data_IF_726991117906
#
_entry.id   IF_726991117906
#
_cell.length_a   1.000
_cell.length_b   1.000
_cell.length_c   1.000
_cell.angle_alpha   90.00
_cell.angle_beta   90.00
_cell.angle_gamma   90.00
#
_symmetry.space_group_name_H-M   'P 1'
#
loop_
_entity.id
_entity.type
_entity.pdbx_description
1 polymer ?
#
# COMPACT_ATOMS: atom_id res chain seq x y z
N UNK A 1 6.37 -12.62 -6.44
CA UNK A 1 6.48 -12.62 -7.77
C UNK A 1 6.06 -14.24 -7.48
N UNK A 2 7.21 -15.09 -7.56
CA UNK A 2 7.33 -16.60 -6.75
C UNK A 2 6.18 -17.08 -6.27
N UNK A 3 5.44 -16.31 -5.31
CA UNK A 3 4.44 -16.88 -4.80
C UNK A 3 2.57 -16.37 -5.29
N UNK A 4 2.47 -15.61 -6.08
CA UNK A 4 1.99 -15.34 -7.67
C UNK A 4 2.00 -16.54 -8.65
N UNK A 5 3.16 -17.32 -8.97
CA UNK A 5 3.10 -18.17 -9.88
C UNK A 5 3.31 -19.34 -9.49
N UNK A 6 2.65 -19.57 -8.15
CA UNK A 6 2.84 -20.59 -7.72
C UNK A 6 3.89 -21.90 -7.37
N UNK A 7 5.02 -20.85 -7.36
CA UNK A 7 6.61 -21.63 -7.09
C UNK A 7 6.29 -21.11 -4.94
N UNK A 8 5.73 -21.62 -4.49
CA UNK A 8 5.65 -21.74 -3.40
C UNK A 8 6.67 -22.25 -1.96
N UNK A 9 7.32 -22.95 -2.58
CA UNK A 9 8.91 -23.40 -1.94
C UNK A 9 10.19 -22.22 -2.27
N UNK A 10 10.15 -21.49 -3.53
CA UNK A 10 11.02 -20.52 -3.62
C UNK A 10 9.98 -19.45 -2.53
N UNK A 11 8.92 -19.02 -2.63
CA UNK A 11 8.96 -18.21 -2.58
C UNK A 11 9.18 -17.83 -1.00
N UNK A 12 9.05 -19.16 0.04
CA UNK A 12 8.97 -19.15 1.25
C UNK A 12 10.58 -19.24 1.77
N UNK A 13 11.46 -19.97 0.57
CA UNK A 13 12.88 -20.00 0.76
C UNK A 13 13.45 -18.29 0.57
N UNK A 14 12.90 -17.44 -0.32
CA UNK A 14 13.23 -16.11 -0.21
C UNK A 14 13.15 -15.18 1.14
N UNK A 15 11.93 -15.93 1.33
CA UNK A 15 10.94 -15.17 2.30
C UNK A 15 11.89 -14.91 4.24
N UNK A 16 12.35 -16.47 4.14
CA UNK A 16 12.54 -16.83 5.34
C UNK A 16 13.88 -16.29 5.48
N UNK A 17 15.13 -16.38 4.30
CA UNK A 17 16.42 -15.55 4.02
C UNK A 17 16.26 -14.64 4.58
N UNK A 18 15.04 -13.87 4.45
CA UNK A 18 15.26 -12.29 4.86
C UNK A 18 14.64 -12.15 6.36
N UNK A 19 13.64 -12.77 6.91
CA UNK A 19 13.37 -13.02 7.84
C UNK A 19 14.44 -13.36 9.13
N UNK A 20 15.22 -14.75 8.45
CA UNK A 20 16.49 -15.15 8.99
C UNK A 20 17.61 -13.71 9.66
N UNK A 21 18.08 -13.28 9.06
CA UNK A 21 19.17 -11.90 8.55
C UNK A 21 18.38 -11.07 9.67
N UNK A 22 17.17 -10.69 9.65
CA UNK A 22 16.80 -9.60 10.66
C UNK A 22 16.16 -10.55 11.91
N UNK A 23 16.88 -11.46 12.14
CA UNK A 23 16.53 -12.40 13.45
C UNK A 23 14.91 -12.78 13.99
N UNK A 24 14.04 -12.79 13.10
CA UNK A 24 12.61 -12.86 13.15
C UNK A 24 12.47 -14.28 12.64
N UNK A 25 11.03 -14.86 13.10
CA UNK A 25 11.19 -15.98 13.39
C UNK A 25 10.62 -16.58 11.43
N UNK A 26 10.94 -17.84 11.28
CA UNK A 26 10.44 -18.23 9.72
C UNK A 26 8.93 -18.40 9.81
N UNK A 27 8.70 -17.97 8.38
CA UNK A 27 6.85 -18.51 8.46
C UNK A 27 6.82 -18.97 6.92
N UNK A 28 5.35 -19.10 6.64
CA UNK A 28 4.98 -19.94 5.37
C UNK A 28 4.99 -18.94 4.22
N UNK A 29 5.36 -19.34 3.37
CA UNK A 29 5.31 -18.48 1.92
C UNK A 29 4.33 -17.79 1.19
N UNK A 30 3.28 -17.43 1.92
CA UNK A 30 2.14 -17.16 1.56
C UNK A 30 2.04 -15.76 0.90
N UNK A 31 1.05 -14.80 0.22
CA UNK A 31 1.30 -13.64 0.39
C UNK A 31 0.70 -12.69 1.27
N UNK A 32 -0.35 -13.50 2.04
CA UNK A 32 -0.40 -12.42 3.28
C UNK A 32 0.89 -12.15 4.23
N UNK A 33 1.71 -13.46 4.16
CA UNK A 33 3.04 -13.02 5.17
C UNK A 33 3.88 -11.96 4.45
N UNK A 34 3.90 -12.55 3.09
CA UNK A 34 4.74 -11.33 2.76
C UNK A 34 4.58 -10.25 2.60
N UNK A 35 3.19 -10.03 2.39
CA UNK A 35 2.87 -8.78 1.86
C UNK A 35 3.05 -7.82 3.75
N UNK A 36 3.02 -8.76 4.45
CA UNK A 36 3.09 -8.16 6.15
C UNK A 36 4.89 -7.60 6.49
N UNK A 37 6.03 -8.78 5.76
CA UNK A 37 7.26 -8.34 6.07
C UNK A 37 7.44 -7.06 5.04
N UNK A 38 7.49 -7.66 3.69
CA UNK A 38 7.43 -5.89 2.95
C UNK A 38 7.21 -4.77 4.17
N UNK A 39 6.04 -5.10 4.61
CA UNK A 39 5.43 -3.48 5.57
C UNK A 39 6.68 -3.33 6.30
N UNK A 40 6.95 -4.91 7.43
CA UNK A 40 7.95 -4.36 8.32
C UNK A 40 9.45 -3.64 7.65
N UNK A 41 9.72 -4.21 6.93
CA UNK A 41 11.50 -3.78 6.18
C UNK A 41 11.51 -2.72 5.91
N UNK A 42 10.55 -2.41 4.57
CA UNK A 42 10.31 -1.47 3.95
C UNK A 42 9.28 0.06 4.67
N UNK A 43 9.34 -0.16 6.26
CA UNK A 43 8.52 1.04 6.99
C UNK A 43 9.43 2.31 6.76
N UNK A 44 8.59 3.19 6.43
CA UNK A 44 8.82 5.21 6.42
C UNK A 44 9.51 5.00 5.07
N UNK A 45 9.54 4.02 4.26
CA UNK A 45 10.58 4.48 3.11
C UNK A 45 9.39 4.47 1.39
N UNK A 46 8.03 4.72 2.26
CA UNK A 46 7.01 5.31 1.09
C UNK A 46 6.63 4.22 0.21
N UNK A 47 7.01 3.29 0.44
CA UNK A 47 6.48 1.64 -0.02
C UNK A 47 4.45 1.34 0.26
N UNK A 48 4.25 2.14 1.08
CA UNK A 48 3.06 1.10 1.91
C UNK A 48 1.20 2.16 0.95
N UNK A 49 1.76 2.95 0.44
CA UNK A 49 0.39 3.36 0.02
C UNK A 49 0.66 2.85 -1.87
N UNK A 50 1.53 3.14 -2.76
CA UNK A 50 1.47 1.79 -3.52
C UNK A 50 1.23 0.39 -3.38
N UNK A 51 1.32 -0.25 -2.31
CA UNK A 51 1.19 -1.58 -1.88
C UNK A 51 -0.49 -1.75 -1.77
N UNK A 52 -0.77 -0.71 -0.68
CA UNK A 52 -2.51 -0.27 -0.58
C UNK A 52 -3.38 -0.61 -1.82
N UNK A 53 -2.61 0.82 -2.54
CA UNK A 53 -2.70 0.83 -4.60
C UNK A 53 -3.15 -0.67 -4.88
N UNK A 54 -2.28 -0.54 -5.43
CA UNK A 54 -1.66 -2.16 -6.34
C UNK A 54 -2.72 -3.70 -5.67
N UNK A 55 -2.92 -3.70 -4.25
CA UNK A 55 -3.23 -4.93 -3.96
C UNK A 55 -4.73 -4.46 -3.61
N UNK A 56 -5.09 -3.62 -3.86
CA UNK A 56 -6.97 -3.29 -3.98
C UNK A 56 -7.07 -3.40 -2.24
N UNK A 57 -6.03 -3.13 -1.37
CA UNK A 57 -6.17 -3.14 0.25
C UNK A 57 -6.99 -1.91 0.78
N UNK A 58 -8.08 -2.24 1.99
CA UNK A 58 -8.29 -1.06 2.91
C UNK A 58 -7.15 -0.29 3.58
N UNK A 59 -7.02 1.07 4.09
CA UNK A 59 -6.14 1.74 5.16
C UNK A 59 -6.75 1.22 6.23
N UNK A 60 -6.64 0.56 7.39
CA UNK A 60 -7.02 0.47 8.48
C UNK A 60 -6.75 1.00 9.66
N UNK A 61 -6.62 1.81 10.50
CA UNK A 61 -5.90 3.36 11.72
C UNK A 61 -7.32 2.73 13.01
N UNK A 62 -8.25 2.07 12.92
CA UNK A 62 -8.80 2.28 14.06
C UNK A 62 -8.74 1.37 15.04
N UNK A 63 -8.01 0.54 14.74
CA UNK A 63 -7.60 -0.36 15.79
C UNK A 63 -6.48 -0.25 17.02
N UNK A 64 -6.25 1.57 16.36
CA UNK A 64 -5.29 2.00 17.86
C UNK A 64 -5.70 3.09 18.41
N UNK A 65 -6.09 2.90 19.24
CA UNK A 65 -7.13 3.79 20.29
C UNK A 65 -6.30 5.33 20.84
N UNK A 66 -4.98 5.32 20.23
CA UNK A 66 -4.43 6.88 20.00
C UNK A 66 -4.89 7.55 19.42
N UNK A 67 -5.38 6.86 18.33
CA UNK A 67 -5.77 7.92 16.75
C UNK A 67 -6.86 8.62 17.52
N UNK A 68 -7.21 9.76 17.50
CA UNK A 68 -8.04 10.94 17.92
C UNK A 68 -9.35 10.79 16.83
N UNK A 69 -9.23 10.59 15.43
CA UNK A 69 -10.44 10.08 14.57
C UNK A 69 -9.94 8.81 13.84
N UNK A 70 -11.03 8.12 13.84
CA UNK A 70 -10.91 6.98 13.10
C UNK A 70 -10.32 7.00 11.51
N UNK A 71 -9.32 6.52 10.92
CA UNK A 71 -9.53 6.94 9.64
C UNK A 71 -9.25 5.96 8.72
N UNK A 72 -10.52 4.90 8.79
CA UNK A 72 -10.23 3.57 8.07
C UNK A 72 -10.50 4.16 6.42
N UNK A 73 -9.76 4.05 5.96
CA UNK A 73 -10.34 4.43 3.96
C UNK A 73 -10.73 2.91 2.96
N UNK A 74 -12.04 2.62 2.57
CA UNK A 74 -12.04 1.63 2.09
C UNK A 74 -10.94 1.22 1.15
N UNK A 75 -11.17 -0.13 0.69
CA UNK A 75 -10.23 -0.50 -0.49
C UNK A 75 -10.72 0.31 -1.71
N UNK A 76 -9.77 0.97 -2.76
CA UNK A 76 -10.05 1.60 -3.94
C UNK A 76 -10.84 2.68 -3.66
N UNK A 77 -10.56 3.47 -2.30
CA UNK A 77 -10.91 5.10 -1.74
C UNK A 77 -10.17 6.09 -2.98
N UNK A 78 -11.28 6.93 -3.73
CA UNK A 78 -10.36 8.30 -4.65
C UNK A 78 -9.56 9.10 -3.75
N UNK A 79 -9.41 8.93 -2.23
CA UNK A 79 -8.29 9.58 -1.15
C UNK A 79 -7.30 9.27 -1.43
N UNK A 80 -6.94 7.78 -2.16
CA UNK A 80 -5.33 7.28 -2.29
C UNK A 80 -4.92 8.35 -3.38
N UNK A 81 -5.59 9.19 -4.06
CA UNK A 81 -5.09 9.98 -5.51
C UNK A 81 -4.81 10.99 -5.19
N UNK A 82 -3.52 11.57 -5.71
CA UNK A 82 -3.19 13.39 -5.25
C UNK A 82 -3.99 14.10 -5.85
N UNK A 83 -4.68 15.14 -5.06
CA UNK A 83 -5.50 16.49 -6.58
C UNK A 83 -3.93 16.47 -7.72
N UNK A 84 -4.84 16.93 -8.68
CA UNK A 84 -3.90 17.61 -9.90
C UNK A 84 -3.64 18.69 -9.35
N UNK A 85 -2.51 19.42 -9.63
CA UNK A 85 -1.77 20.60 -8.70
C UNK A 85 -2.55 21.87 -9.32
N UNK A 86 -3.11 22.91 -8.49
CA UNK A 86 -4.27 23.98 -9.04
C UNK A 86 -3.60 24.81 -9.90
N UNK A 87 -1.83 25.07 -9.79
CA UNK A 87 -1.39 25.85 -10.70
C UNK A 87 -1.59 25.25 -12.49
N UNK A 88 -1.60 23.78 -12.19
CA UNK A 88 -1.47 23.15 -13.51
C UNK A 88 -3.42 23.57 -13.92
N UNK A 89 -4.49 23.40 -12.94
CA UNK A 89 -5.79 23.24 -13.25
C UNK A 89 -5.82 24.87 -13.85
N UNK A 90 -4.77 26.21 -13.18
CA UNK A 90 -5.48 27.32 -13.78
C UNK A 90 -4.74 27.61 -14.90
N UNK A 91 -3.68 27.16 -15.17
CA UNK A 91 -2.73 27.57 -16.13
C UNK A 91 -3.25 26.91 -17.72
N UNK A 92 -3.50 25.72 -17.67
CA UNK A 92 -3.82 24.57 -18.62
C UNK A 92 -5.31 24.49 -19.12
N UNK A 93 -5.52 25.63 -20.33
CA UNK A 93 -6.86 25.96 -20.81
C UNK A 93 -7.64 24.97 -21.23
N UNK A 94 -6.89 23.25 -21.35
CA UNK A 94 -7.67 22.09 -21.94
C UNK A 94 -8.24 21.67 -21.07
N UNK A 95 -7.91 21.77 -19.58
CA UNK A 95 -8.49 21.01 -18.32
C UNK A 95 -9.55 21.74 -18.07
N UNK A 96 -10.62 21.28 -17.46
CA UNK A 96 -11.82 21.38 -16.72
C UNK A 96 -11.89 21.00 -15.18
N UNK A 97 -12.90 21.67 -13.85
CA UNK A 97 -13.08 20.65 -13.11
C UNK A 97 -13.38 19.16 -13.07
N UNK A 98 -14.10 18.65 -13.87
CA UNK A 98 -14.20 17.70 -14.30
C UNK A 98 -13.02 16.62 -14.73
N UNK A 99 -11.91 17.14 -15.11
CA UNK A 99 -10.54 16.46 -15.02
C UNK A 99 -9.69 16.36 -14.04
N UNK A 100 -10.04 16.68 -12.57
CA UNK A 100 -9.74 16.26 -11.47
C UNK A 100 -9.98 15.13 -11.04
N UNK A 101 -9.53 14.34 -10.12
CA UNK A 101 -9.66 13.23 -9.90
C UNK A 101 -10.56 13.41 -8.74
N UNK A 102 -11.44 12.20 -8.51
CA UNK A 102 -13.17 11.97 -8.22
C UNK A 102 -13.33 12.61 -6.45
N UNK A 103 -12.20 12.86 -5.98
CA UNK A 103 -12.13 13.31 -4.33
C UNK A 103 -12.06 14.84 -4.08
N UNK A 104 -11.77 15.34 -5.44
CA UNK A 104 -11.11 16.39 -5.11
C UNK A 104 -11.86 17.61 -6.23
N UNK A 105 -12.90 17.21 -6.36
CA UNK A 105 -13.54 17.49 -7.64
C UNK A 105 -14.75 18.80 -6.62
#
# INVERSE_FOLDING_TARGET
AEANLGNAATAKNVLNALQLKRGATPTEGTLDKIYLERRKELYGEGHRLFDIKRLRQPLIRSVYPEQWVAIDLPADSPRFMLPLPNNEMLYNTALTENDQNDYWK
#
